data_IF_089199916764
#
_entry.id   IF_089199916764
#
_cell.length_a   1.000
_cell.length_b   1.000
_cell.length_c   1.000
_cell.angle_alpha   90.00
_cell.angle_beta   90.00
_cell.angle_gamma   90.00
#
_symmetry.space_group_name_H-M   'P 1'
#
loop_
_entity.id
_entity.type
_entity.pdbx_description
1 polymer ?
#
# COMPACT_ATOMS: atom_id res chain seq x y z
N UNK A 1 -11.33 -2.66 -4.93
CA UNK A 1 -11.30 -3.62 -4.00
C UNK A 1 -9.63 -3.16 -3.60
N UNK A 2 -8.99 -2.94 -1.73
CA UNK A 2 -7.65 -3.22 -1.84
C UNK A 2 -6.97 -3.75 -1.71
N UNK A 3 -5.85 -4.22 -2.54
CA UNK A 3 -5.43 -5.30 -2.80
C UNK A 3 -4.31 -6.24 -1.72
N UNK A 4 -4.70 -5.37 -0.43
CA UNK A 4 -3.70 -6.05 0.72
C UNK A 4 -5.23 -5.64 2.18
N UNK A 5 -5.12 -6.38 3.19
CA UNK A 5 -5.86 -6.05 4.27
C UNK A 5 -4.60 -5.76 5.49
N UNK A 6 -5.04 -4.73 6.48
CA UNK A 6 -3.88 -4.20 7.37
C UNK A 6 -4.39 -4.90 8.72
N UNK A 7 -3.49 -5.19 9.55
CA UNK A 7 -3.50 -5.75 10.60
C UNK A 7 -2.59 -4.77 11.58
N UNK A 8 -2.93 -4.54 13.06
CA UNK A 8 -2.00 -3.77 13.89
C UNK A 8 -1.33 -4.76 14.49
N UNK A 9 -0.33 -4.37 14.71
CA UNK A 9 0.56 -5.18 15.36
C UNK A 9 1.51 -4.66 16.77
N UNK A 10 2.19 -4.84 17.46
CA UNK A 10 2.19 -4.42 19.17
C UNK A 10 3.26 -3.21 19.02
N UNK A 11 4.24 -2.95 17.66
CA UNK A 11 4.93 -1.98 17.52
C UNK A 11 4.84 -1.24 15.59
N UNK A 12 3.69 -1.32 15.45
CA UNK A 12 3.37 -0.94 13.60
C UNK A 12 2.38 -1.50 13.22
N UNK A 13 2.47 -1.89 11.42
CA UNK A 13 1.03 -1.89 11.10
C UNK A 13 1.42 -3.13 9.88
N UNK A 14 1.10 -4.06 9.86
CA UNK A 14 1.13 -5.53 9.05
C UNK A 14 0.05 -5.49 8.03
N UNK A 15 0.43 -4.90 6.45
CA UNK A 15 0.11 -4.86 5.60
C UNK A 15 0.21 -6.60 5.09
N UNK A 16 -0.92 -7.06 4.71
CA UNK A 16 -1.27 -8.63 4.38
C UNK A 16 -1.77 -8.35 2.85
N UNK A 17 -1.58 -9.43 1.74
CA UNK A 17 -1.85 -9.97 0.75
C UNK A 17 -2.45 -10.28 0.96
N UNK A 18 -4.07 -9.71 -0.03
CA UNK A 18 -5.67 -10.71 -0.07
C UNK A 18 -5.02 -12.28 -1.31
N UNK A 19 -4.39 -12.16 -1.88
CA UNK A 19 -4.24 -13.00 -2.81
C UNK A 19 -3.16 -14.05 -2.76
N UNK A 20 -2.05 -13.55 -1.82
CA UNK A 20 -1.18 -14.62 -1.36
C UNK A 20 -0.29 -14.14 0.34
N UNK A 21 0.31 -15.28 0.47
CA UNK A 21 0.96 -15.28 2.01
C UNK A 21 1.94 -14.29 2.41
N UNK A 22 2.07 -13.30 1.37
CA UNK A 22 3.24 -12.06 1.43
C UNK A 22 2.69 -10.78 2.11
N UNK A 23 3.29 -10.10 2.71
CA UNK A 23 3.52 -9.38 3.90
C UNK A 23 4.00 -8.59 4.55
N UNK A 24 4.15 -7.40 4.59
CA UNK A 24 4.71 -6.33 4.77
C UNK A 24 4.53 -5.37 6.03
N UNK A 25 5.53 -4.97 6.92
CA UNK A 25 5.03 -4.25 8.09
C UNK A 25 5.64 -3.03 8.02
N UNK A 26 5.23 -1.99 8.62
CA UNK A 26 5.96 -0.69 8.87
C UNK A 26 7.44 -0.59 9.75
N UNK A 27 7.09 -1.91 10.14
CA UNK A 27 8.91 -2.08 10.84
C UNK A 27 10.19 -2.40 10.18
N UNK A 28 9.88 -2.39 9.09
CA UNK A 28 10.58 -3.43 8.02
C UNK A 28 11.24 -2.31 7.04
N UNK A 29 10.52 -0.64 7.55
CA UNK A 29 10.66 0.50 6.45
C UNK A 29 11.73 1.59 7.78
N UNK A 30 12.19 2.06 7.21
CA UNK A 30 13.39 3.80 7.50
C UNK A 30 12.67 4.83 7.78
N UNK A 31 11.65 5.41 9.09
CA UNK A 31 11.29 6.78 9.10
C UNK A 31 12.29 7.60 8.88
N UNK A 32 13.61 7.71 8.28
CA UNK A 32 14.62 8.86 7.84
C UNK A 32 14.20 9.11 6.57
N UNK A 33 13.72 7.70 5.63
CA UNK A 33 13.13 7.74 3.97
C UNK A 33 12.07 8.30 4.23
N UNK A 34 10.93 8.49 5.15
CA UNK A 34 9.56 9.33 5.07
C UNK A 34 8.85 8.43 5.97
N UNK A 35 7.42 8.41 5.41
CA UNK A 35 6.17 7.77 6.23
C UNK A 35 5.73 6.42 5.89
N UNK A 36 6.63 5.65 7.13
CA UNK A 36 6.75 4.41 7.42
C UNK A 36 4.92 3.31 6.41
N UNK A 37 3.79 4.44 7.08
CA UNK A 37 2.86 3.61 5.87
C UNK A 37 2.46 3.51 4.93
N UNK A 38 2.92 4.90 4.10
CA UNK A 38 3.24 5.29 2.59
C UNK A 38 4.28 4.30 2.10
N UNK A 39 5.39 3.96 2.63
CA UNK A 39 6.19 3.23 2.05
C UNK A 39 5.93 1.77 2.51
N UNK A 40 5.10 1.47 3.41
CA UNK A 40 4.51 -0.29 3.28
C UNK A 40 3.64 -0.75 2.32
N UNK A 41 2.51 0.61 2.50
CA UNK A 41 1.48 0.79 1.34
C UNK A 41 2.39 0.35 0.08
N UNK A 42 2.82 1.27 -0.30
CA UNK A 42 3.75 1.13 -1.81
C UNK A 42 4.19 0.00 -1.79
N UNK A 43 4.95 -0.66 -1.10
CA UNK A 43 5.75 -2.04 -1.35
C UNK A 43 4.83 -3.21 -1.86
N UNK A 44 3.60 -3.19 -0.83
CA UNK A 44 2.73 -4.14 -0.97
C UNK A 44 1.68 -3.68 -2.21
N UNK A 45 1.11 -2.68 -2.57
CA UNK A 45 0.86 -2.36 -4.07
C UNK A 45 1.30 -2.69 -5.37
N UNK A 46 3.12 -2.13 -4.74
CA UNK A 46 4.10 -3.13 -6.39
C UNK A 46 4.02 -4.64 -6.16
N UNK A 47 4.09 -5.05 -5.25
CA UNK A 47 3.89 -6.59 -5.21
C UNK A 47 2.59 -6.87 -5.30
N UNK A 48 1.60 -6.66 -5.36
CA UNK A 48 0.44 -7.26 -6.13
C UNK A 48 0.51 -6.41 -7.51
N UNK A 49 1.00 -5.97 -8.13
CA UNK A 49 0.80 -5.57 -9.29
C UNK A 49 1.95 -6.66 -10.19
N UNK A 50 3.07 -6.78 -9.51
CA UNK A 50 3.77 -7.41 -10.55
C UNK A 50 3.67 -8.99 -10.15
N UNK A 51 3.07 -9.61 -8.87
CA UNK A 51 2.96 -10.42 -8.75
C UNK A 51 1.35 -11.38 -8.99
N UNK A 52 0.66 -9.98 -9.20
CA UNK A 52 -0.87 -10.92 -9.51
C UNK A 52 -0.89 -10.08 -10.50
N UNK A 53 -1.04 -9.01 -11.18
CA UNK A 53 -0.96 -7.94 -12.29
C UNK A 53 -2.03 -7.82 -11.94
N UNK A 54 -2.14 -7.16 -10.76
CA UNK A 54 -3.77 -6.68 -10.07
C UNK A 54 -3.36 -5.00 -10.26
N UNK A 55 -4.02 -4.08 -11.09
CA UNK A 55 -3.74 -3.02 -11.05
C UNK A 55 -3.72 -2.21 -9.93
N UNK A 56 -2.84 -1.92 -9.21
CA UNK A 56 -2.82 -1.18 -8.44
C UNK A 56 -3.85 -0.18 -7.95
N UNK A 57 -4.26 -0.19 -6.87
CA UNK A 57 -5.72 0.49 -6.54
C UNK A 57 -5.10 2.25 -6.09
N UNK A 58 -4.40 3.02 -7.37
CA UNK A 58 -4.79 4.07 -7.47
C UNK A 58 -5.98 4.40 -7.41
N UNK A 59 -6.80 4.39 -6.41
CA UNK A 59 -7.84 5.25 -6.01
C UNK A 59 -7.68 6.39 -6.60
N UNK A 60 -8.22 6.49 -7.74
CA UNK A 60 -8.85 8.27 -8.04
C UNK A 60 -8.55 9.45 -7.71
N UNK A 61 -7.27 9.58 -7.17
CA UNK A 61 -6.52 10.46 -7.03
C UNK A 61 -6.14 11.83 -8.31
N UNK A 62 -5.80 10.65 -9.16
CA UNK A 62 -5.91 11.78 -10.47
C UNK A 62 -7.10 12.46 -11.45
N UNK A 63 -8.75 11.89 -10.63
CA UNK A 63 -9.42 11.99 -11.28
C UNK A 63 -9.93 13.06 -10.02
N UNK A 64 -9.65 13.15 -9.30
CA UNK A 64 -9.73 14.51 -8.13
C UNK A 64 -8.83 15.57 -8.55
N UNK A 65 -7.69 15.52 -9.16
CA UNK A 65 -6.84 16.69 -9.35
C UNK A 65 -7.54 17.43 -10.68
N UNK A 66 -8.32 16.80 -11.45
CA UNK A 66 -8.95 17.02 -12.87
C UNK A 66 -10.63 18.25 -12.32
N UNK A 67 -10.75 17.96 -10.67
CA UNK A 67 -12.61 18.47 -10.64
C UNK A 67 -12.58 19.91 -10.36
N UNK A 68 -10.90 20.41 -9.77
CA UNK A 68 -10.29 21.93 -9.30
C UNK A 68 -9.82 22.93 -10.08
N UNK A 69 -9.99 22.66 -11.75
CA UNK A 69 -10.14 23.64 -12.84
C UNK A 69 -11.08 23.85 -13.64
N UNK A 70 -11.81 24.36 -12.94
CA UNK A 70 -13.17 24.87 -13.96
C UNK A 70 -13.47 26.35 -13.03
#
# INVERSE_FOLDING_TARGET
MKPYRTERIKNGIKFTCTQCEHSVSTLDFDAKVGNLRTQAATAINQHATQAHHEPPTVSSLDVQLRAWRA
#
